data_IF_600651523558
#
_entry.id   IF_600651523558
#
_cell.length_a   1.000
_cell.length_b   1.000
_cell.length_c   1.000
_cell.angle_alpha   90.00
_cell.angle_beta   90.00
_cell.angle_gamma   90.00
#
_symmetry.space_group_name_H-M   'P 1'
#
loop_
_entity.id
_entity.type
_entity.pdbx_description
1 polymer ?
#
# COMPACT_ATOMS: atom_id res chain seq x y z
N UNK A 1 8.60 0.31 27.77
CA UNK A 1 8.54 -1.01 26.63
C UNK A 1 7.94 -0.42 25.43
N UNK A 2 9.10 -0.74 24.31
CA UNK A 2 8.27 -0.50 22.83
C UNK A 2 7.31 -1.21 22.74
N UNK A 3 6.26 -1.00 21.73
CA UNK A 3 5.69 -1.77 20.87
C UNK A 3 5.77 -1.34 19.46
N UNK A 4 4.99 -2.04 18.55
CA UNK A 4 4.98 -1.91 16.80
C UNK A 4 3.98 -0.63 16.70
N UNK A 5 4.37 0.42 16.07
CA UNK A 5 3.40 1.52 15.80
C UNK A 5 2.42 1.41 14.26
N UNK A 6 3.42 0.16 13.70
CA UNK A 6 2.67 0.78 12.18
C UNK A 6 3.53 -0.69 11.58
N UNK A 7 3.62 -0.57 10.57
CA UNK A 7 4.75 -1.41 9.11
C UNK A 7 5.05 -0.90 8.15
N UNK A 8 6.03 -1.04 7.84
CA UNK A 8 6.72 0.05 6.36
C UNK A 8 6.20 -0.67 4.71
N UNK A 9 5.64 -1.81 5.34
CA UNK A 9 4.82 -2.45 3.84
C UNK A 9 3.88 -3.40 3.77
N UNK A 10 3.76 -4.45 2.83
CA UNK A 10 2.75 -5.35 3.08
C UNK A 10 3.13 -6.13 1.51
N UNK A 11 3.26 -6.86 1.41
CA UNK A 11 3.67 -7.78 -0.04
C UNK A 11 3.43 -9.27 0.02
N UNK A 12 2.39 -9.44 -1.18
CA UNK A 12 1.88 -10.96 -0.92
C UNK A 12 1.94 -10.83 -2.40
N UNK A 13 1.29 -12.06 -3.16
CA UNK A 13 1.39 -12.59 -4.41
C UNK A 13 -0.64 -12.56 -4.48
N UNK A 14 -0.66 -11.89 -6.02
CA UNK A 14 -1.94 -11.79 -6.44
C UNK A 14 -1.91 -12.29 -8.03
N UNK A 15 -2.73 -13.34 -8.33
CA UNK A 15 -3.06 -13.27 -10.17
C UNK A 15 -2.96 -12.64 -11.19
N UNK A 16 -3.44 -11.36 -10.67
CA UNK A 16 -3.20 -9.79 -11.15
C UNK A 16 -2.85 -8.89 -10.10
N UNK A 17 -1.83 -8.62 -9.90
CA UNK A 17 -1.36 -7.59 -9.27
C UNK A 17 -2.13 -6.26 -9.58
N UNK A 18 -1.83 -5.72 -10.95
CA UNK A 18 -2.34 -4.73 -11.42
C UNK A 18 -3.79 -4.64 -10.86
N UNK A 19 -4.77 -5.45 -11.72
CA UNK A 19 -6.27 -5.14 -11.09
C UNK A 19 -6.35 -5.34 -9.69
N UNK A 20 -5.98 -5.96 -8.65
CA UNK A 20 -5.82 -6.27 -7.19
C UNK A 20 -5.85 -4.50 -6.78
N UNK A 21 -4.43 -4.12 -7.06
CA UNK A 21 -4.38 -2.66 -6.81
C UNK A 21 -5.02 -1.47 -6.86
N UNK A 22 -5.42 -1.87 -8.12
CA UNK A 22 -6.51 -1.06 -8.37
C UNK A 22 -8.01 -0.69 -7.93
N UNK A 23 -8.27 -2.19 -7.11
CA UNK A 23 -9.46 -2.42 -6.48
C UNK A 23 -9.65 -1.95 -5.00
N UNK A 24 -8.11 -2.36 -4.17
CA UNK A 24 -7.79 -1.54 -3.13
C UNK A 24 -8.04 0.14 -3.56
N UNK A 25 -7.39 0.35 -4.51
CA UNK A 25 -7.59 1.87 -4.62
C UNK A 25 -8.60 2.14 -4.87
N UNK A 26 -10.02 2.17 -5.55
CA UNK A 26 -10.85 2.11 -5.47
C UNK A 26 -11.82 1.86 -4.84
N UNK A 27 -11.69 0.95 -3.81
CA UNK A 27 -12.82 0.09 -2.91
C UNK A 27 -12.18 1.11 -1.41
N UNK A 28 -11.02 1.06 -1.07
CA UNK A 28 -10.86 1.08 0.12
C UNK A 28 -9.74 1.94 0.04
N UNK A 29 -9.10 3.27 -0.58
CA UNK A 29 -8.59 4.29 -0.71
C UNK A 29 -7.13 3.77 -0.67
N UNK A 30 -6.80 2.56 -0.63
CA UNK A 30 -4.88 2.16 -0.42
C UNK A 30 -4.42 2.36 -1.38
N UNK A 31 -3.84 3.58 -1.51
CA UNK A 31 -2.60 4.14 -3.22
C UNK A 31 -2.12 2.80 -3.33
N UNK A 32 -1.67 2.25 -4.60
CA UNK A 32 -0.82 1.03 -5.33
C UNK A 32 0.64 1.52 -4.73
N UNK A 33 1.68 0.86 -4.64
CA UNK A 33 2.90 0.79 -4.68
C UNK A 33 3.40 2.10 -5.87
N UNK A 34 4.20 2.98 -5.34
CA UNK A 34 4.56 4.03 -6.65
C UNK A 34 5.93 3.65 -7.21
N UNK A 35 5.79 3.59 -8.57
CA UNK A 35 6.47 3.58 -9.68
C UNK A 35 7.12 3.86 -10.26
N UNK A 36 6.71 5.42 -10.22
CA UNK A 36 7.25 6.65 -10.34
C UNK A 36 7.29 7.73 -9.71
N UNK A 37 7.88 8.81 -9.64
CA UNK A 37 7.87 10.18 -8.91
C UNK A 37 6.76 11.14 -8.54
N UNK A 38 5.63 10.42 -9.65
CA UNK A 38 4.52 11.58 -9.53
C UNK A 38 3.43 10.54 -8.62
N UNK A 39 3.79 9.06 -8.30
CA UNK A 39 2.62 8.69 -7.74
C UNK A 39 2.72 8.64 -6.28
N UNK A 40 1.74 9.35 -5.41
CA UNK A 40 2.04 9.11 -4.02
C UNK A 40 1.69 7.22 -3.54
N UNK A 41 2.21 7.29 -2.47
CA UNK A 41 1.80 5.94 -2.11
C UNK A 41 0.47 5.96 -0.66
N UNK A 42 0.18 5.09 -0.23
CA UNK A 42 -0.37 4.81 0.72
C UNK A 42 0.02 5.35 2.31
N UNK A 43 -0.59 6.19 2.63
CA UNK A 43 -0.38 7.18 4.05
C UNK A 43 -1.35 6.76 4.97
N UNK A 44 -0.95 6.04 6.06
CA UNK A 44 -1.75 5.89 7.24
C UNK A 44 -1.39 6.38 8.43
N UNK A 45 -2.63 6.78 9.88
CA UNK A 45 -1.78 7.19 11.14
C UNK A 45 -0.33 6.82 11.30
N UNK A 46 0.13 6.23 10.95
CA UNK A 46 1.72 5.14 11.37
C UNK A 46 2.75 6.30 10.44
N UNK A 47 2.29 6.52 9.39
CA UNK A 47 2.85 6.50 8.45
C UNK A 47 2.74 6.24 6.94
N UNK A 48 4.01 5.83 6.03
CA UNK A 48 4.02 5.41 4.66
C UNK A 48 4.10 4.30 4.74
N UNK A 49 2.83 3.26 4.33
CA UNK A 49 2.83 2.01 4.14
C UNK A 49 2.77 1.48 2.76
N UNK A 50 3.79 0.79 2.14
CA UNK A 50 3.67 0.18 0.86
C UNK A 50 3.17 -1.38 0.81
N UNK A 51 1.50 -1.00 0.00
CA UNK A 51 1.01 -1.72 -0.16
C UNK A 51 1.25 -2.46 -2.13
N UNK A 52 1.51 -3.64 -1.82
CA UNK A 52 2.03 -4.68 -3.04
C UNK A 52 1.29 -5.94 -3.23
N UNK A 53 0.09 -6.21 -4.10
CA UNK A 53 0.17 -7.29 -4.25
C UNK A 53 0.87 -7.92 -5.58
#
# INVERSE_FOLDING_TARGET
MHKVQGFGGFFFRAEDPEGLAKWYQDHLGINPAPTNMEMAPWVTESGVTVFSP
#
